data_IF_114671379669
#
_entry.id   IF_114671379669
#
_cell.length_a   1.000
_cell.length_b   1.000
_cell.length_c   1.000
_cell.angle_alpha   90.00
_cell.angle_beta   90.00
_cell.angle_gamma   90.00
#
_symmetry.space_group_name_H-M   'P 1'
#
loop_
_entity.id
_entity.type
_entity.pdbx_description
1 polymer ?
#
# COMPACT_ATOMS: atom_id res chain seq x y z
N UNK A 1 -15.23 -29.95 -19.83
CA UNK A 1 -15.78 -28.66 -19.59
C UNK A 1 -15.49 -28.35 -18.56
N UNK A 2 -14.29 -27.59 -18.09
CA UNK A 2 -13.77 -26.66 -17.28
C UNK A 2 -14.05 -25.62 -17.01
N UNK A 3 -15.34 -25.24 -16.59
CA UNK A 3 -15.47 -24.05 -16.15
C UNK A 3 -14.04 -23.30 -15.36
N UNK A 4 -13.47 -22.28 -16.15
CA UNK A 4 -12.47 -21.02 -15.73
C UNK A 4 -12.82 -21.03 -14.47
N UNK A 5 -12.18 -21.08 -13.34
CA UNK A 5 -12.48 -20.64 -12.03
C UNK A 5 -12.25 -19.54 -11.99
N UNK A 6 -13.22 -18.63 -11.54
CA UNK A 6 -12.63 -17.29 -11.51
C UNK A 6 -12.16 -17.20 -10.54
N UNK A 7 -10.72 -16.42 -10.53
CA UNK A 7 -10.00 -16.12 -9.39
C UNK A 7 -11.08 -15.40 -8.36
N UNK A 8 -11.00 -16.77 -6.58
CA UNK A 8 -11.98 -16.17 -5.83
C UNK A 8 -11.48 -14.93 -5.40
N UNK A 9 -12.63 -13.79 -5.33
CA UNK A 9 -12.36 -12.87 -4.67
C UNK A 9 -12.68 -12.68 -3.21
N UNK A 10 -11.86 -12.47 -2.73
CA UNK A 10 -11.87 -12.00 -0.92
C UNK A 10 -12.73 -10.78 -0.67
N UNK A 11 -13.65 -11.31 0.10
CA UNK A 11 -14.39 -10.01 0.15
C UNK A 11 -13.65 -9.26 1.46
N UNK A 12 -13.47 -9.56 2.40
CA UNK A 12 -12.57 -8.90 3.76
C UNK A 12 -11.28 -8.24 2.99
N UNK A 13 -10.52 -8.74 2.33
CA UNK A 13 -9.34 -7.65 1.60
C UNK A 13 -10.05 -6.88 0.99
N UNK A 14 -11.14 -6.81 0.07
CA UNK A 14 -12.01 -5.45 -0.66
C UNK A 14 -12.33 -4.84 0.81
N UNK A 15 -12.37 -4.79 1.80
CA UNK A 15 -13.10 -4.28 2.83
C UNK A 15 -11.74 -3.64 3.74
N UNK A 16 -10.66 -3.83 4.14
CA UNK A 16 -9.30 -3.73 4.08
C UNK A 16 -8.74 -3.02 3.58
N UNK A 17 -9.21 -2.70 1.89
CA UNK A 17 -8.60 -2.05 0.93
C UNK A 17 -9.63 -0.78 1.07
N UNK A 18 -10.59 -0.91 0.89
CA UNK A 18 -11.79 0.15 1.26
C UNK A 18 -11.55 1.42 2.48
N UNK A 19 -11.27 0.22 3.96
CA UNK A 19 -10.49 1.36 4.95
C UNK A 19 -9.07 2.24 4.76
N UNK A 20 -8.35 1.29 4.60
CA UNK A 20 -7.10 1.81 4.40
C UNK A 20 -7.07 3.02 3.22
N UNK A 21 -8.08 3.28 1.99
CA UNK A 21 -7.87 4.42 1.25
C UNK A 21 -8.45 5.54 1.63
N UNK A 22 -9.66 5.09 2.87
CA UNK A 22 -10.72 6.26 3.27
C UNK A 22 -9.44 6.76 4.47
N UNK A 23 -8.81 5.84 5.35
CA UNK A 23 -8.18 6.86 6.42
C UNK A 23 -7.33 7.21 5.81
N UNK A 24 -6.47 6.96 4.46
CA UNK A 24 -5.02 7.74 4.25
C UNK A 24 -5.69 9.08 3.63
N UNK A 25 -7.03 9.04 2.77
CA UNK A 25 -7.81 10.39 2.24
C UNK A 25 -8.23 11.15 3.18
N UNK A 26 -8.50 10.59 4.68
CA UNK A 26 -9.04 11.53 5.89
C UNK A 26 -7.63 12.15 6.37
N UNK A 27 -6.73 11.65 6.31
CA UNK A 27 -5.21 11.80 7.00
C UNK A 27 -4.66 12.91 5.94
N UNK A 28 -4.67 12.59 4.75
CA UNK A 28 -4.07 13.72 3.63
C UNK A 28 -5.36 15.22 3.58
N UNK A 29 -6.75 14.61 3.75
CA UNK A 29 -7.54 15.85 3.81
C UNK A 29 -6.89 16.87 5.16
N UNK A 30 -6.62 15.89 6.38
CA UNK A 30 -6.67 17.20 7.42
C UNK A 30 -5.44 18.02 7.34
N UNK A 31 -4.37 18.24 6.08
CA UNK A 31 -3.00 19.08 5.47
C UNK A 31 -4.10 20.37 4.89
N UNK A 32 -5.30 19.88 4.70
CA UNK A 32 -5.97 21.39 4.01
C UNK A 32 -6.82 22.02 4.69
N UNK A 33 -7.84 21.32 5.67
CA UNK A 33 -8.70 21.62 6.39
C UNK A 33 -9.12 20.51 7.43
N UNK A 34 -9.52 20.91 8.70
CA UNK A 34 -9.40 19.84 9.58
C UNK A 34 -11.31 20.58 9.95
N UNK A 35 -12.01 19.85 9.55
CA UNK A 35 -13.75 19.71 10.09
C UNK A 35 -13.38 19.54 12.09
N UNK A 36 -14.14 19.53 12.86
CA UNK A 36 -13.81 19.33 14.24
C UNK A 36 -14.75 18.12 14.44
N UNK A 37 -14.20 17.28 15.21
CA UNK A 37 -14.22 16.33 16.16
C UNK A 37 -13.97 14.40 15.51
N UNK A 38 -14.62 13.80 14.92
CA UNK A 38 -14.15 12.45 14.16
C UNK A 38 -13.07 12.67 13.50
N UNK A 39 -12.76 13.58 12.43
CA UNK A 39 -12.06 13.87 11.68
C UNK A 39 -10.10 13.97 12.25
N UNK A 40 -10.12 14.77 13.69
CA UNK A 40 -8.92 14.83 14.44
C UNK A 40 -7.74 13.71 14.48
N UNK A 41 -9.77 12.77 15.36
CA UNK A 41 -8.78 11.28 15.59
C UNK A 41 -9.04 10.29 14.63
N UNK A 42 -9.30 10.18 13.47
CA UNK A 42 -9.17 9.41 12.57
C UNK A 42 -8.09 10.22 11.73
N UNK A 43 -7.59 11.28 11.25
CA UNK A 43 -6.98 12.25 10.84
C UNK A 43 -5.46 12.11 11.60
N UNK A 44 -4.99 11.38 12.34
CA UNK A 44 -3.57 11.23 13.78
C UNK A 44 -3.13 10.02 13.02
N UNK A 45 -4.43 8.89 13.23
CA UNK A 45 -3.71 7.83 12.34
C UNK A 45 -3.52 7.25 11.55
N UNK A 46 -4.56 7.93 10.53
CA UNK A 46 -4.97 7.83 9.22
C UNK A 46 -3.77 7.39 7.86
N UNK A 47 -2.36 7.95 8.43
CA UNK A 47 -0.71 7.73 8.02
C UNK A 47 -0.81 6.24 7.66
N UNK A 48 -0.92 5.48 8.39
CA UNK A 48 -0.78 3.87 8.89
C UNK A 48 -1.88 3.08 7.73
N UNK A 49 -3.03 3.86 7.05
CA UNK A 49 -3.17 3.34 6.01
C UNK A 49 -2.07 2.92 4.77
N UNK A 50 -1.17 3.63 4.97
CA UNK A 50 -0.28 3.06 3.59
C UNK A 50 0.43 1.34 4.05
N UNK A 51 0.58 1.40 5.71
CA UNK A 51 1.22 0.23 5.93
C UNK A 51 -0.09 -0.78 5.90
N UNK A 52 -0.96 -0.78 5.97
CA UNK A 52 -2.01 -1.38 5.66
C UNK A 52 -2.29 -2.00 3.99
N UNK A 53 -1.73 -0.79 3.43
CA UNK A 53 -2.03 -1.24 1.95
C UNK A 53 -0.34 -2.22 1.77
N UNK A 54 0.61 -1.68 2.88
CA UNK A 54 2.20 -2.80 2.24
C UNK A 54 1.70 -3.97 2.64
N UNK A 55 0.59 -4.33 3.78
CA UNK A 55 0.44 -5.83 4.31
C UNK A 55 -0.44 -6.42 3.24
N UNK A 56 -1.37 -5.92 2.49
CA UNK A 56 -2.39 -6.37 1.68
C UNK A 56 -1.48 -6.56 0.54
N UNK A 57 -0.63 -5.90 -0.18
CA UNK A 57 0.67 -5.56 -1.14
C UNK A 57 1.55 -7.16 -0.95
N UNK A 58 2.43 -6.91 0.49
CA UNK A 58 3.01 -8.51 0.17
C UNK A 58 2.40 -9.27 0.13
N UNK A 59 1.42 -10.01 0.88
CA UNK A 59 0.40 -10.72 0.75
C UNK A 59 0.23 -11.41 -1.02
N UNK A 60 -0.37 -10.07 -1.60
CA UNK A 60 -0.83 -11.13 -3.18
C UNK A 60 0.06 -10.92 -3.59
N UNK A 61 1.06 -9.85 -3.64
CA UNK A 61 2.64 -10.21 -4.20
C UNK A 61 3.41 -11.92 -4.00
N UNK A 62 3.52 -11.86 -2.82
CA UNK A 62 4.09 -13.44 -2.11
C UNK A 62 3.01 -14.55 -2.79
N UNK A 63 1.70 -14.30 -2.65
CA UNK A 63 0.70 -15.38 -3.34
C UNK A 63 1.04 -15.84 -4.60
N UNK A 64 1.56 -15.14 -5.81
CA UNK A 64 1.53 -14.72 -6.98
C UNK A 64 2.95 -15.79 -7.03
N UNK A 65 3.66 -15.63 -6.48
CA UNK A 65 4.95 -16.21 -6.63
C UNK A 65 5.17 -17.93 -5.80
N UNK A 66 4.42 -17.46 -4.25
CA UNK A 66 4.08 -19.03 -3.59
C UNK A 66 3.20 -20.12 -4.34
N UNK A 67 2.29 -19.44 -4.99
CA UNK A 67 1.76 -20.13 -5.44
C UNK A 67 2.21 -21.48 -6.35
N UNK A 68 2.89 -20.84 -7.35
CA UNK A 68 3.37 -21.30 -8.33
C UNK A 68 4.82 -22.40 -7.69
N UNK A 69 5.66 -21.82 -6.79
CA UNK A 69 6.89 -22.42 -6.21
C UNK A 69 6.25 -23.90 -4.81
N UNK A 70 4.87 -23.62 -4.69
CA UNK A 70 4.21 -24.99 -3.55
C UNK A 70 3.93 -25.84 -4.60
N UNK A 71 3.93 -25.83 -5.81
CA UNK A 71 3.27 -26.53 -6.83
C UNK A 71 4.46 -27.54 -7.79
N UNK A 72 5.48 -27.02 -7.30
CA UNK A 72 6.60 -27.37 -8.11
C UNK A 72 6.92 -26.76 -9.58
N UNK A 73 5.66 -25.52 -9.97
CA UNK A 73 6.00 -24.87 -11.06
C UNK A 73 7.12 -23.91 -11.28
N UNK A 74 7.80 -23.96 -12.89
CA UNK A 74 8.01 -22.69 -13.04
C UNK A 74 7.84 -21.29 -12.62
N UNK A 75 8.48 -20.76 -12.17
CA UNK A 75 7.68 -19.11 -11.99
C UNK A 75 8.30 -18.11 -13.22
N UNK A 76 6.86 -17.88 -13.58
CA UNK A 76 7.26 -16.74 -15.36
C UNK A 76 7.82 -15.07 -14.44
N UNK A 77 9.05 -15.23 -14.07
CA UNK A 77 9.20 -13.58 -13.80
C UNK A 77 9.04 -12.48 -14.56
N UNK A 78 8.86 -12.80 -16.01
CA UNK A 78 8.33 -11.73 -17.14
C UNK A 78 7.17 -11.73 -16.75
N UNK A 79 6.06 -13.18 -16.78
CA UNK A 79 4.44 -12.07 -16.40
C UNK A 79 4.40 -11.91 -15.31
N UNK A 80 5.00 -11.82 -14.14
CA UNK A 80 5.04 -11.15 -13.19
C UNK A 80 5.06 -9.98 -13.78
N UNK A 81 5.95 -9.63 -13.74
CA UNK A 81 6.61 -8.49 -14.01
C UNK A 81 5.55 -7.19 -15.18
N UNK A 82 5.42 -8.30 -15.84
CA UNK A 82 4.49 -7.99 -17.13
C UNK A 82 3.15 -7.38 -16.23
N UNK A 83 2.52 -8.27 -15.49
CA UNK A 83 1.27 -8.37 -14.73
C UNK A 83 0.94 -6.37 -13.98
N UNK A 84 1.97 -6.59 -13.28
CA UNK A 84 2.61 -5.08 -12.17
C UNK A 84 2.94 -4.33 -12.94
N UNK A 85 3.41 -4.13 -14.66
CA UNK A 85 3.52 -2.81 -14.75
C UNK A 85 2.23 -1.92 -15.91
N UNK A 86 1.60 -2.97 -16.44
CA UNK A 86 0.30 -2.87 -16.62
C UNK A 86 -0.62 -2.51 -15.66
N UNK A 87 -0.78 -2.49 -14.17
CA UNK A 87 -1.19 -1.98 -12.96
C UNK A 87 -1.15 -0.84 -12.61
N UNK A 88 -0.10 -0.52 -12.73
CA UNK A 88 0.87 0.71 -11.60
C UNK A 88 1.23 1.44 -12.69
N UNK A 89 2.16 1.20 -13.69
CA UNK A 89 2.66 2.71 -14.37
C UNK A 89 1.90 3.51 -14.96
N UNK A 90 0.70 2.83 -16.09
CA UNK A 90 -0.01 3.51 -16.80
C UNK A 90 -0.76 4.96 -15.81
N UNK A 91 -1.24 4.33 -15.08
CA UNK A 91 -2.10 5.52 -13.83
C UNK A 91 -1.42 6.34 -13.36
N UNK A 92 0.11 5.88 -12.72
CA UNK A 92 1.15 6.70 -12.35
C UNK A 92 1.55 7.86 -13.03
N UNK A 93 2.12 6.98 -14.31
CA UNK A 93 2.74 8.20 -15.39
C UNK A 93 1.64 9.08 -15.78
N UNK A 94 0.48 8.52 -15.92
CA UNK A 94 -0.87 9.74 -16.39
C UNK A 94 -1.13 10.73 -15.14
N UNK A 95 -0.74 10.60 -14.24
CA UNK A 95 -1.07 11.13 -12.94
C UNK A 95 0.18 12.27 -13.20
N UNK A 96 1.70 11.64 -13.75
CA UNK A 96 3.15 12.56 -13.18
C UNK A 96 2.94 13.86 -14.33
N UNK A 97 2.24 13.06 -15.53
CA UNK A 97 2.20 14.10 -16.79
C UNK A 97 1.18 14.90 -16.23
N UNK A 98 -0.27 14.89 -15.86
CA UNK A 98 -1.15 16.04 -15.65
C UNK A 98 0.04 17.22 -14.56
N UNK A 99 0.52 16.65 -13.67
CA UNK A 99 1.76 17.57 -12.64
C UNK A 99 2.79 18.27 -13.40
N UNK A 100 3.29 17.55 -14.21
CA UNK A 100 4.42 18.16 -15.10
C UNK A 100 3.64 19.67 -16.49
N UNK A 101 2.12 18.70 -16.66
CA UNK A 101 1.14 20.03 -18.11
C UNK A 101 0.67 21.07 -17.28
N UNK A 102 -0.24 21.09 -16.04
CA UNK A 102 -0.83 21.90 -15.41
C UNK A 102 -0.16 22.26 -14.18
N UNK A 103 0.40 23.31 -13.79
CA UNK A 103 0.92 24.23 -12.58
C UNK A 103 -0.07 24.09 -11.56
N UNK A 104 -1.45 24.73 -11.87
CA UNK A 104 -2.52 24.17 -10.66
C UNK A 104 -2.32 23.02 -10.14
N UNK A 105 -2.11 21.87 -10.72
CA UNK A 105 -2.06 20.37 -10.17
C UNK A 105 -1.17 20.43 -9.34
N UNK A 106 -0.06 20.94 -8.82
CA UNK A 106 0.49 21.31 -7.65
C UNK A 106 -0.11 21.48 -6.58
N UNK A 107 0.04 20.25 -5.21
CA UNK A 107 -0.67 20.64 -4.18
C UNK A 107 0.84 21.41 -3.68
N UNK A 108 2.05 21.46 -3.91
CA UNK A 108 3.25 22.37 -3.11
C UNK A 108 4.29 22.62 -4.53
N UNK A 109 5.13 23.67 -3.87
CA UNK A 109 6.14 24.23 -4.83
C UNK A 109 6.68 23.82 -5.86
N UNK A 110 6.96 22.17 -5.89
CA UNK A 110 7.98 21.66 -6.85
C UNK A 110 7.78 20.42 -6.60
N UNK A 111 8.22 19.69 -7.42
CA UNK A 111 8.12 17.95 -7.85
C UNK A 111 9.78 17.55 -7.51
N UNK A 112 9.96 16.47 -7.18
CA UNK A 112 11.18 15.97 -7.41
C UNK A 112 11.63 15.53 -8.62
N UNK A 113 13.29 15.51 -8.83
CA UNK A 113 13.59 15.46 -9.99
C UNK A 113 12.90 14.20 -10.97
N UNK A 114 12.61 14.64 -12.01
CA UNK A 114 12.14 14.13 -12.62
C UNK A 114 12.44 12.36 -13.05
N UNK A 115 14.12 12.45 -12.62
CA UNK A 115 14.43 11.01 -13.34
C UNK A 115 14.51 10.18 -11.90
N UNK A 116 13.98 10.84 -10.38
CA UNK A 116 14.06 10.25 -9.01
C UNK A 116 12.65 9.63 -9.52
N UNK A 117 11.65 10.12 -9.93
CA UNK A 117 9.92 10.17 -10.30
C UNK A 117 9.64 8.65 -10.83
N UNK A 118 10.64 8.78 -12.16
CA UNK A 118 10.46 7.98 -13.33
C UNK A 118 11.33 6.50 -12.47
N UNK A 119 12.45 6.80 -12.13
CA UNK A 119 13.08 5.34 -11.49
C UNK A 119 12.53 5.18 -10.07
N UNK A 120 10.85 5.34 -9.16
CA UNK A 120 11.06 5.03 -8.61
C UNK A 120 11.60 5.20 -7.14
N UNK A 121 12.46 5.98 -6.81
CA UNK A 121 13.49 6.65 -6.00
C UNK A 121 13.69 7.98 -5.14
N UNK A 122 11.61 8.45 -5.67
CA UNK A 122 11.88 10.03 -4.70
C UNK A 122 11.50 9.75 -3.25
N UNK A 123 11.32 8.74 -2.95
CA UNK A 123 11.64 7.85 -1.53
C UNK A 123 13.07 8.60 -0.52
N UNK A 124 14.21 8.43 -1.14
CA UNK A 124 15.27 8.68 -0.49
C UNK A 124 15.78 10.46 -0.75
N UNK A 125 16.08 10.61 0.41
CA UNK A 125 16.19 12.06 1.00
C UNK A 125 15.06 13.12 0.35
N UNK A 126 14.08 12.89 0.79
CA UNK A 126 12.34 13.61 0.19
C UNK A 126 12.45 14.77 1.30
N UNK A 127 12.74 16.05 0.34
CA UNK A 127 12.51 17.20 1.27
C UNK A 127 11.00 18.10 0.84
N UNK A 128 10.27 17.68 1.78
CA UNK A 128 8.98 18.12 1.61
C UNK A 128 8.35 19.77 1.54
N UNK A 129 9.92 20.16 2.52
CA UNK A 129 9.74 21.75 2.02
C UNK A 129 10.26 22.38 0.68
N UNK A 130 11.24 21.82 0.06
CA UNK A 130 11.18 22.05 -1.34
C UNK A 130 10.50 20.96 -2.41
N UNK A 131 10.64 19.44 -1.84
CA UNK A 131 10.21 18.87 -3.58
C UNK A 131 8.89 18.49 -3.14
N UNK A 132 7.78 19.18 -2.69
CA UNK A 132 6.39 18.40 -1.60
C UNK A 132 5.42 17.77 -2.64
N UNK A 133 5.43 18.32 -3.77
CA UNK A 133 4.74 18.13 -5.40
C UNK A 133 4.55 16.50 -5.18
N UNK A 134 3.56 15.69 -5.40
CA UNK A 134 2.93 14.13 -5.60
C UNK A 134 4.24 13.63 -4.21
N UNK A 135 4.31 13.83 -3.28
CA UNK A 135 4.84 13.49 -1.86
C UNK A 135 4.50 12.47 -1.35
N UNK A 136 3.12 12.18 -1.71
CA UNK A 136 2.70 10.70 -1.20
C UNK A 136 2.89 9.27 -2.22
N UNK A 137 3.38 9.65 -3.18
CA UNK A 137 4.10 8.37 -4.37
C UNK A 137 4.85 8.08 -3.43
N UNK A 138 5.52 8.43 -2.55
CA UNK A 138 7.07 7.85 -1.49
C UNK A 138 6.63 6.23 -1.64
N UNK A 139 5.00 5.94 -1.27
CA UNK A 139 4.99 4.53 -0.68
C UNK A 139 4.84 3.51 -1.53
N UNK A 140 4.83 4.10 -3.30
CA UNK A 140 4.55 3.79 -4.49
C UNK A 140 6.06 3.35 -4.66
N UNK A 141 6.93 3.65 -4.50
CA UNK A 141 8.21 3.86 -4.14
C UNK A 141 9.10 2.52 -3.65
N UNK A 142 8.67 2.70 -2.61
CA UNK A 142 8.81 1.19 -1.82
C UNK A 142 8.39 0.11 -2.30
N UNK A 143 6.94 -0.01 -2.58
CA UNK A 143 6.11 -0.91 -3.91
C UNK A 143 7.22 -2.01 -4.52
N UNK A 144 7.36 -0.80 -5.63
CA UNK A 144 7.71 -1.10 -6.62
C UNK A 144 9.12 -1.83 -6.79
N UNK A 145 9.59 -1.31 -6.07
CA UNK A 145 11.21 -1.14 -4.99
C UNK A 145 11.38 -2.56 -4.49
N UNK A 146 10.53 -2.96 -3.70
CA UNK A 146 9.65 -4.66 -3.21
C UNK A 146 9.34 -5.49 -4.19
N UNK A 147 8.81 -5.07 -5.23
CA UNK A 147 8.45 -5.79 -6.52
C UNK A 147 9.48 -6.31 -7.42
N UNK A 148 10.42 -5.46 -7.28
CA UNK A 148 11.52 -5.74 -8.33
C UNK A 148 12.63 -6.77 -7.79
N UNK A 149 12.54 -6.18 -6.31
CA UNK A 149 13.66 -6.82 -5.11
C UNK A 149 13.86 -8.61 -4.92
N UNK A 150 12.01 -8.57 -4.56
CA UNK A 150 11.91 -9.90 -4.09
C UNK A 150 11.47 -11.25 -4.86
N UNK A 151 11.53 -11.25 -6.43
CA UNK A 151 11.58 -12.10 -7.39
C UNK A 151 13.56 -12.50 -7.57
N UNK A 152 13.86 -10.94 -7.75
CA UNK A 152 15.28 -11.17 -7.55
C UNK A 152 16.06 -11.99 -6.46
N UNK A 153 16.01 -11.59 -5.38
CA UNK A 153 16.11 -12.54 -4.41
C UNK A 153 15.40 -14.24 -4.26
N UNK A 154 14.41 -14.83 -5.07
CA UNK A 154 14.10 -15.82 -4.81
C UNK A 154 14.73 -16.55 -6.27
N UNK A 155 15.06 -15.46 -7.05
CA UNK A 155 16.12 -16.54 -8.20
C UNK A 155 17.12 -16.93 -7.68
N UNK A 156 17.89 -16.04 -6.75
CA UNK A 156 19.55 -16.02 -6.12
C UNK A 156 19.65 -17.18 -5.19
N UNK A 157 17.92 -17.59 -4.61
CA UNK A 157 17.90 -18.68 -3.59
C UNK A 157 17.46 -19.50 -3.85
N UNK A 158 17.63 -19.60 -5.40
CA UNK A 158 16.96 -20.87 -6.44
C UNK A 158 15.39 -21.05 -6.38
N UNK A 159 14.55 -20.13 -5.95
CA UNK A 159 13.21 -20.72 -5.28
C UNK A 159 12.83 -21.36 -4.40
N UNK A 160 13.75 -21.86 -3.48
CA UNK A 160 13.65 -22.50 -2.38
C UNK A 160 12.58 -22.08 -1.16
N UNK A 161 11.75 -23.44 -1.01
CA UNK A 161 10.74 -22.94 0.32
C UNK A 161 11.58 -22.77 1.28
N UNK A 162 13.21 -22.23 1.68
CA UNK A 162 13.40 -22.93 2.84
C UNK A 162 13.59 -20.85 2.80
N UNK A 163 14.01 -20.00 1.74
CA UNK A 163 14.11 -18.91 1.02
C UNK A 163 13.34 -17.99 2.55
N UNK A 164 12.10 -18.41 2.65
CA UNK A 164 11.43 -18.09 3.68
C UNK A 164 11.66 -17.84 4.81
N UNK A 165 12.64 -18.39 5.14
CA UNK A 165 13.81 -17.85 6.93
C UNK A 165 14.20 -16.55 6.65
N UNK A 166 14.01 -16.05 5.54
CA UNK A 166 14.84 -14.35 5.41
C UNK A 166 13.76 -13.91 5.57
N UNK A 167 12.76 -13.81 5.90
CA UNK A 167 11.58 -13.23 6.39
C UNK A 167 11.84 -12.51 7.52
N UNK A 168 12.45 -13.33 8.52
CA UNK A 168 11.99 -13.05 10.27
C UNK A 168 13.62 -11.94 10.42
N UNK A 169 14.25 -12.71 9.34
CA UNK A 169 15.98 -11.67 9.42
C UNK A 169 15.95 -10.06 8.73
N UNK A 170 15.38 -10.07 7.82
CA UNK A 170 14.64 -9.02 7.31
C UNK A 170 14.06 -7.95 7.94
N UNK A 171 12.90 -8.50 8.91
CA UNK A 171 12.49 -7.99 9.62
C UNK A 171 12.96 -7.11 10.75
N UNK A 172 13.99 -8.12 11.28
CA UNK A 172 15.08 -8.17 12.29
C UNK A 172 16.08 -6.75 11.81
N UNK A 173 16.34 -6.45 10.86
CA UNK A 173 17.13 -6.00 10.05
C UNK A 173 16.55 -4.62 9.84
N UNK A 174 15.22 -4.90 9.42
CA UNK A 174 14.34 -3.26 9.90
C UNK A 174 14.56 -2.27 11.14
N UNK A 175 14.29 -3.17 11.90
CA UNK A 175 14.48 -2.98 13.38
C UNK A 175 15.81 -2.39 13.98
N UNK A 176 16.96 -2.89 13.64
CA UNK A 176 18.37 -2.52 13.50
C UNK A 176 18.65 -1.24 13.18
N UNK A 177 18.00 -1.59 11.58
CA UNK A 177 18.34 -0.24 11.11
C UNK A 177 17.83 1.41 11.58
N UNK A 178 16.40 1.01 11.96
CA UNK A 178 15.66 2.41 12.69
C UNK A 178 15.71 2.59 14.33
N UNK A 179 16.74 1.49 14.77
CA UNK A 179 17.92 1.68 16.31
C UNK A 179 18.87 2.67 15.83
N UNK A 180 19.88 2.41 14.64
CA UNK A 180 20.85 3.00 14.74
C UNK A 180 20.51 4.09 13.91
N UNK A 181 19.16 4.09 13.00
CA UNK A 181 19.21 5.84 12.62
C UNK A 181 18.63 6.98 13.62
N UNK A 182 17.68 6.41 14.67
CA UNK A 182 17.57 6.95 16.06
C UNK A 182 19.07 7.46 16.79
N UNK A 183 19.54 6.33 17.25
CA UNK A 183 20.56 7.10 17.88
C UNK A 183 22.03 7.33 17.13
N UNK A 184 22.31 6.73 16.36
CA UNK A 184 23.48 7.37 15.85
C UNK A 184 23.82 8.71 14.49
N UNK A 185 22.43 8.21 14.10
CA UNK A 185 22.17 9.81 12.83
C UNK A 185 20.83 11.40 13.09
N UNK A 186 20.17 10.43 13.65
CA UNK A 186 19.13 12.13 14.01
C UNK A 186 19.81 12.61 14.87
N UNK A 187 20.04 12.43 16.10
CA UNK A 187 21.11 13.60 16.95
C UNK A 187 21.86 13.99 16.53
N UNK A 188 22.74 14.06 15.27
CA UNK A 188 23.65 14.99 14.35
C UNK A 188 23.03 16.07 13.56
N UNK A 189 21.53 16.14 13.13
CA UNK A 189 20.87 16.93 12.65
C UNK A 189 20.55 17.76 12.95
N UNK A 190 20.29 19.05 12.14
CA UNK A 190 20.16 20.17 12.75
C UNK A 190 18.71 19.96 12.86
N UNK A 191 18.04 19.76 12.20
CA UNK A 191 16.24 19.59 12.21
C UNK A 191 15.87 18.07 12.57
N UNK A 192 15.29 17.63 13.23
CA UNK A 192 14.44 16.78 13.84
C UNK A 192 13.92 16.49 12.95
N UNK A 193 12.74 17.14 12.70
CA UNK A 193 11.28 16.76 12.13
C UNK A 193 11.89 16.43 10.61
N UNK A 194 12.70 17.03 10.21
CA UNK A 194 13.06 16.90 8.71
C UNK A 194 14.21 15.83 8.91
N UNK A 195 14.89 15.21 9.63
CA UNK A 195 15.68 14.26 9.86
C UNK A 195 14.84 12.68 9.64
N UNK A 196 13.75 12.74 10.84
CA UNK A 196 13.23 11.58 10.84
C UNK A 196 12.48 11.30 9.59
N UNK A 197 11.82 12.02 8.67
CA UNK A 197 10.83 12.03 7.58
C UNK A 197 11.95 11.23 6.28
N UNK A 198 13.32 11.85 6.76
CA UNK A 198 14.14 11.82 5.94
C UNK A 198 15.04 10.49 5.54
N UNK A 199 15.28 10.02 7.12
CA UNK A 199 15.82 8.39 7.37
C UNK A 199 15.29 7.42 7.90
N UNK A 200 14.06 7.93 8.49
CA UNK A 200 13.10 6.96 9.20
C UNK A 200 11.80 6.80 8.35
N UNK A 201 10.98 7.60 7.96
CA UNK A 201 9.54 7.51 7.68
C UNK A 201 9.61 6.76 6.21
N UNK A 202 10.23 7.57 5.21
CA UNK A 202 10.35 8.26 3.71
C UNK A 202 11.39 6.36 3.11
N UNK A 203 12.25 6.10 3.51
CA UNK A 203 12.86 5.05 2.66
C UNK A 203 12.90 3.74 3.00
N UNK A 204 12.82 2.96 1.91
CA UNK A 204 12.24 1.61 1.67
C UNK A 204 13.09 1.00 2.91
N UNK A 205 14.51 0.57 3.30
CA UNK A 205 15.40 0.06 4.40
C UNK A 205 14.15 -0.14 5.94
N UNK A 206 13.66 1.13 6.39
CA UNK A 206 13.17 1.51 7.38
C UNK A 206 11.20 0.87 7.25
N UNK A 207 10.89 0.69 6.25
CA UNK A 207 9.73 0.67 6.00
C UNK A 207 9.00 -0.66 4.92
N UNK A 208 9.65 -1.70 5.49
CA UNK A 208 9.38 -3.22 4.93
C UNK A 208 8.69 -3.99 5.32
N UNK A 209 8.44 -3.54 6.78
CA UNK A 209 7.63 -4.46 7.93
C UNK A 209 6.31 -5.22 7.52
N UNK A 210 5.53 -4.09 7.09
CA UNK A 210 4.25 -4.50 6.34
C UNK A 210 4.13 -5.56 5.45
N UNK A 211 4.87 -4.99 4.37
CA UNK A 211 5.37 -6.04 3.06
C UNK A 211 5.60 -7.04 3.61
N UNK A 212 6.69 -7.27 4.56
CA UNK A 212 7.08 -8.79 4.84
C UNK A 212 6.36 -9.53 5.88
N UNK A 213 5.61 -8.86 6.68
CA UNK A 213 4.06 -9.85 7.28
C UNK A 213 3.34 -10.09 6.04
N UNK A 214 3.20 -9.28 5.37
CA UNK A 214 2.10 -9.98 4.08
C UNK A 214 2.56 -11.04 3.25
N UNK A 215 4.12 -11.13 3.08
CA UNK A 215 4.81 -11.98 2.68
C UNK A 215 4.34 -13.25 3.27
N UNK A 216 4.76 -13.11 4.63
CA UNK A 216 4.85 -13.95 6.00
C UNK A 216 3.45 -14.81 5.65
N UNK A 217 2.20 -14.17 5.43
CA UNK A 217 1.16 -14.75 5.58
C UNK A 217 0.71 -15.50 4.02
N UNK A 218 1.45 -15.16 2.90
CA UNK A 218 1.09 -15.90 2.16
C UNK A 218 2.19 -17.07 2.24
N UNK A 219 3.55 -17.02 2.84
CA UNK A 219 4.11 -18.04 2.72
C UNK A 219 3.32 -19.26 3.54
N UNK A 220 2.81 -18.80 4.98
CA UNK A 220 1.97 -19.32 5.70
C UNK A 220 0.92 -20.46 4.76
N UNK A 221 -0.13 -19.53 4.19
CA UNK A 221 -1.05 -19.99 3.70
C UNK A 221 -0.34 -21.30 2.82
N UNK A 222 0.89 -20.82 1.63
CA UNK A 222 1.14 -22.05 0.59
C UNK A 222 1.89 -23.02 0.88
N UNK A 223 2.69 -22.93 2.21
CA UNK A 223 4.04 -23.46 2.64
C UNK A 223 3.46 -24.69 3.93
N UNK A 224 2.75 -23.98 4.56
CA UNK A 224 2.43 -24.24 5.73
C UNK A 224 1.17 -24.57 5.75
N UNK A 225 -0.33 -25.74 5.28
CA UNK A 225 -1.19 -25.56 5.30
C UNK A 225 -2.09 -25.86 6.15
N UNK A 226 -1.21 -26.98 7.07
CA UNK A 226 -2.04 -27.61 8.76
C UNK A 226 -1.99 -26.03 9.39
N UNK A 227 -0.87 -25.52 9.38
CA UNK A 227 -0.75 -24.41 10.65
C UNK A 227 -1.84 -23.25 10.11
N UNK A 228 -1.98 -23.15 8.52
CA UNK A 228 -3.10 -22.14 8.39
C UNK A 228 -4.32 -22.22 8.57
N UNK A 229 -4.83 -23.64 7.95
CA UNK A 229 -6.25 -23.67 9.10
C UNK A 229 -6.31 -23.73 10.26
N UNK A 230 -5.49 -23.95 11.03
CA UNK A 230 -5.88 -24.03 12.59
C UNK A 230 -5.61 -22.74 12.95
N UNK A 231 -5.03 -21.57 12.08
CA UNK A 231 -4.85 -20.30 13.11
C UNK A 231 -6.15 -19.98 11.95
N UNK A 232 -6.64 -19.69 11.18
CA UNK A 232 -7.83 -19.55 10.33
C UNK A 232 -9.24 -20.09 11.19
N UNK A 233 -9.33 -21.28 11.54
CA UNK A 233 -10.76 -22.03 12.18
C UNK A 233 -11.40 -21.28 13.34
N UNK A 234 -10.63 -20.01 14.04
CA UNK A 234 -11.23 -19.09 14.85
C UNK A 234 -10.84 -17.77 14.02
N UNK A 235 -11.84 -16.97 13.24
CA UNK A 235 -11.63 -16.15 12.65
C UNK A 235 -12.07 -14.44 13.31
N UNK A 236 -13.55 -15.12 13.72
CA UNK A 236 -13.94 -13.66 15.01
C UNK A 236 -12.84 -13.41 15.76
N UNK A 237 -12.42 -14.10 16.74
CA UNK A 237 -11.59 -14.41 17.38
C UNK A 237 -10.66 -13.85 17.31
N UNK A 238 -9.71 -13.83 15.80
CA UNK A 238 -8.09 -13.47 15.26
C UNK A 238 -8.99 -11.94 15.19
N UNK A 239 -10.09 -11.52 14.82
CA UNK A 239 -10.44 -10.31 14.41
C UNK A 239 -10.71 -9.24 15.76
N UNK A 240 -10.78 -10.02 16.79
CA UNK A 240 -10.95 -8.98 17.98
C UNK A 240 -9.18 -9.08 18.61
N UNK A 241 -8.56 -10.01 17.97
CA UNK A 241 -7.03 -9.77 18.99
C UNK A 241 -6.58 -8.93 18.03
N UNK A 242 -6.51 -8.93 16.44
CA UNK A 242 -6.48 -7.98 15.44
C UNK A 242 -6.74 -6.42 15.84
N UNK A 243 -8.07 -6.21 16.34
CA UNK A 243 -8.35 -4.86 16.71
C UNK A 243 -7.83 -4.60 18.32
N UNK A 244 -7.64 -5.29 19.42
CA UNK A 244 -6.89 -5.03 20.45
C UNK A 244 -5.49 -4.78 19.65
N UNK A 245 -4.76 -5.45 19.05
CA UNK A 245 -3.33 -5.35 18.36
C UNK A 245 -3.22 -3.77 17.74
N UNK A 246 -4.53 -3.44 16.90
CA UNK A 246 -4.23 -2.11 16.24
C UNK A 246 -4.76 -0.99 17.45
N UNK A 247 -5.24 -1.02 18.64
CA UNK A 247 -5.91 -0.09 19.61
C UNK A 247 -4.34 -0.18 20.18
N UNK A 248 -3.42 -1.44 20.03
CA UNK A 248 -2.10 -0.99 21.10
C UNK A 248 -1.03 -0.32 20.26
N UNK A 249 -0.89 -0.84 19.04
CA UNK A 249 -0.52 -0.14 17.80
C UNK A 249 -0.53 1.52 18.19
N UNK A 250 -1.56 1.80 18.41
CA UNK A 250 -2.37 2.84 18.15
C UNK A 250 -1.55 3.92 19.03
N UNK A 251 -1.71 3.70 20.71
CA UNK A 251 -0.80 3.81 21.86
C UNK A 251 0.33 4.07 21.92
N UNK A 252 1.20 2.76 21.01
CA UNK A 252 2.67 3.18 20.31
C UNK A 252 2.87 4.47 20.00
N UNK A 253 2.31 4.66 18.72
CA UNK A 253 2.28 5.41 17.43
C UNK A 253 1.59 6.43 16.82
N UNK A 254 0.95 6.79 18.10
CA UNK A 254 -0.58 7.93 17.86
C UNK A 254 0.12 9.48 17.73
N UNK A 255 -0.37 10.61 17.05
CA UNK A 255 0.10 11.94 17.07
C UNK A 255 1.36 11.59 17.05
N UNK A 256 2.42 12.86 17.95
CA UNK A 256 3.64 13.14 18.48
C UNK A 256 4.22 11.71 19.09
N UNK A 257 3.38 10.57 19.05
CA UNK A 257 4.31 9.25 19.58
C UNK A 257 5.00 8.50 18.27
N UNK A 258 4.66 8.89 17.67
CA UNK A 258 5.42 8.21 16.08
C UNK A 258 6.75 9.16 16.02
N UNK A 259 7.00 10.07 16.65
CA UNK A 259 8.56 11.08 16.38
C UNK A 259 8.89 10.51 17.92
N UNK A 260 8.70 9.85 18.64
CA UNK A 260 9.44 9.60 19.74
C UNK A 260 10.07 8.27 19.64
N UNK A 261 10.80 7.88 20.20
CA UNK A 261 11.57 6.45 20.59
C UNK A 261 10.84 5.04 19.79
N UNK A 262 9.63 4.74 20.80
CA UNK A 262 8.81 3.48 20.99
C UNK A 262 8.17 3.87 19.80
N UNK A 263 7.99 4.85 18.98
CA UNK A 263 6.92 5.14 17.46
C UNK A 263 7.72 5.14 16.67
N UNK A 264 8.86 5.52 16.65
CA UNK A 264 10.12 5.30 15.97
C UNK A 264 10.43 3.82 15.49
N UNK A 265 10.83 3.00 16.44
CA UNK A 265 11.60 1.71 16.43
C UNK A 265 10.23 0.94 16.64
N UNK A 266 9.68 1.01 17.73
CA UNK A 266 8.27 -0.40 17.54
C UNK A 266 7.00 0.13 16.94
N UNK A 267 7.04 1.01 16.43
CA UNK A 267 5.58 1.58 16.19
C UNK A 267 5.58 1.07 14.77
N UNK A 268 6.41 0.72 13.65
CA UNK A 268 6.09 0.03 12.66
C UNK A 268 5.93 -1.30 12.49
N UNK A 269 6.78 -1.96 13.16
CA UNK A 269 6.68 -3.37 13.73
C UNK A 269 4.96 -3.75 14.34
N UNK A 270 5.06 -3.03 15.27
CA UNK A 270 3.70 -2.98 15.89
C UNK A 270 2.08 -3.32 15.08
N UNK A 271 2.44 -1.95 14.38
CA UNK A 271 1.27 -1.75 13.01
C UNK A 271 1.40 -3.04 11.84
N UNK A 272 2.33 -3.11 11.53
CA UNK A 272 2.36 -4.53 10.30
C UNK A 272 1.68 -5.50 11.45
N UNK A 273 2.55 -6.12 12.53
CA UNK A 273 1.87 -6.85 12.99
C UNK A 273 0.50 -7.32 13.06
N UNK A 274 -0.30 -5.29 13.82
CA UNK A 274 -1.60 -5.59 13.54
C UNK A 274 -2.43 -5.72 12.43
N UNK A 275 -1.88 -5.08 11.23
CA UNK A 275 -2.56 -5.46 10.63
C UNK A 275 -2.63 -6.54 9.74
N UNK A 276 -0.67 -7.09 9.94
CA UNK A 276 -1.28 -8.88 9.32
C UNK A 276 -2.08 -9.56 9.84
N UNK A 277 -2.47 -9.35 11.28
CA UNK A 277 -3.55 -10.36 12.29
C UNK A 277 -4.96 -9.78 11.86
N UNK A 278 -5.32 -8.35 10.76
CA UNK A 278 -6.31 -8.04 10.60
C UNK A 278 -6.53 -8.53 8.93
N UNK A 279 -5.50 -8.75 8.53
CA UNK A 279 -5.57 -9.54 7.01
C UNK A 279 -5.75 -10.76 7.51
N UNK A 280 -4.92 -11.76 8.23
CA UNK A 280 -5.40 -13.06 8.28
C UNK A 280 -7.23 -13.53 8.87
N UNK A 281 -7.28 -12.03 9.70
CA UNK A 281 -9.37 -12.67 9.81
C UNK A 281 -9.45 -12.07 8.74
N UNK A 282 -9.79 -11.43 7.89
CA UNK A 282 -10.20 -11.01 7.08
C UNK A 282 -9.93 -12.34 5.68
N UNK A 283 -8.72 -13.26 5.91
CA UNK A 283 -8.55 -14.16 5.25
C UNK A 283 -9.15 -15.59 5.63
N UNK A 284 -9.73 -15.49 6.73
CA UNK A 284 -10.43 -16.45 7.64
C UNK A 284 -11.87 -16.58 7.32
N UNK A 285 -12.06 -17.79 7.04
CA UNK A 285 -13.64 -18.19 6.59
C UNK A 285 -14.52 -18.07 7.40
N UNK A 286 -14.23 -18.54 8.77
CA UNK A 286 -15.01 -18.25 9.90
C UNK A 286 -15.10 -16.54 10.62
N UNK A 287 -14.92 -15.71 9.66
CA UNK A 287 -14.61 -14.33 10.12
C UNK A 287 -16.01 -13.74 9.76
N UNK A 288 -16.68 -12.76 10.28
CA UNK A 288 -17.44 -11.59 9.89
C UNK A 288 -16.87 -11.04 8.50
N UNK A 289 -15.54 -10.60 8.62
CA UNK A 289 -15.03 -9.52 7.54
C UNK A 289 -14.80 -10.69 6.19
N UNK A 290 -14.71 -12.18 5.92
CA UNK A 290 -14.72 -12.86 5.04
C UNK A 290 -16.10 -12.73 4.28
N UNK A 291 -17.06 -13.26 5.44
CA UNK A 291 -18.62 -14.00 5.16
C UNK A 291 -19.55 -12.58 4.52
N UNK A 292 -19.24 -11.24 5.42
CA UNK A 292 -19.44 -10.21 4.63
C UNK A 292 -19.45 -9.46 3.66
N UNK A 293 -20.54 -9.49 2.35
CA UNK A 293 -19.88 -8.63 0.87
C UNK A 293 -20.39 -7.70 0.93
N UNK A 294 -20.35 -6.19 0.79
CA UNK A 294 -20.64 -4.89 0.62
C UNK A 294 -20.38 -4.46 -0.97
N UNK A 295 -20.84 -3.95 -1.68
CA UNK A 295 -20.69 -3.62 -3.25
C UNK A 295 -20.08 -2.01 -2.81
N UNK A 296 -20.08 -1.29 -1.50
CA UNK A 296 -19.48 -0.03 -1.70
C UNK A 296 -18.16 -0.41 -1.32
N UNK A 297 -17.72 -1.29 -0.33
CA UNK A 297 -16.37 -1.28 0.30
C UNK A 297 -15.18 -2.21 -1.46
N UNK A 298 -16.50 -2.71 -2.09
CA UNK A 298 -15.66 -3.43 -3.25
C UNK A 298 -15.53 -2.59 -4.37
N UNK A 299 -16.05 -1.23 -4.66
CA UNK A 299 -15.91 -0.76 -5.19
C UNK A 299 -14.96 0.38 -4.88
N UNK A 300 -14.90 1.33 -3.69
CA UNK A 300 -14.16 1.85 -3.36
C UNK A 300 -12.51 0.50 -3.51
N UNK A 301 -12.32 0.26 -2.95
CA UNK A 301 -11.77 -1.10 -3.19
C UNK A 301 -10.68 -1.22 -4.64
N UNK A 302 -11.73 -1.40 -5.57
CA UNK A 302 -11.16 -1.03 -7.09
C UNK A 302 -10.73 0.03 -7.50
N UNK A 303 -11.34 1.31 -6.98
CA UNK A 303 -10.81 2.43 -7.19
C UNK A 303 -9.73 3.05 -6.29
N UNK A 304 -8.91 2.39 -5.29
CA UNK A 304 -8.43 2.75 -3.92
C UNK A 304 -7.11 3.14 -4.50
N UNK A 305 -6.41 2.37 -5.77
CA UNK A 305 -5.18 3.10 -5.83
C UNK A 305 -5.44 4.47 -7.34
N UNK A 306 -6.39 4.43 -8.07
CA UNK A 306 -6.46 5.57 -8.84
C UNK A 306 -6.97 6.68 -7.87
N UNK A 307 -8.14 6.32 -6.42
CA UNK A 307 -8.20 7.73 -5.94
C UNK A 307 -6.70 7.67 -5.17
N UNK A 308 -5.91 6.86 -4.79
CA UNK A 308 -4.71 7.32 -3.87
C UNK A 308 -3.67 8.14 -4.73
N UNK A 309 -3.55 7.72 -6.44
CA UNK A 309 -3.39 8.74 -7.11
C UNK A 309 -3.63 10.50 -7.36
N UNK A 310 -4.73 10.29 -7.08
CA UNK A 310 -5.12 12.13 -7.15
C UNK A 310 -5.79 12.95 -6.14
N UNK A 311 -5.95 11.62 -4.96
CA UNK A 311 -7.48 12.60 -4.37
C UNK A 311 -6.71 14.20 -3.66
N UNK A 312 -5.37 14.09 -3.53
CA UNK A 312 -4.24 15.48 -2.76
C UNK A 312 -4.35 16.71 -3.46
N UNK A 313 -4.06 16.33 -4.39
CA UNK A 313 -4.19 17.57 -6.26
C UNK A 313 -5.53 17.76 -5.98
N UNK A 314 -6.45 16.83 -6.11
CA UNK A 314 -8.46 17.11 -6.57
C UNK A 314 -8.55 17.48 -4.87
N UNK A 315 -8.45 17.74 -3.76
CA UNK A 315 -8.58 17.81 -2.04
C UNK A 315 -8.09 20.08 -2.61
N UNK A 316 -6.73 19.68 -2.97
CA UNK A 316 -6.17 21.11 -3.03
C UNK A 316 -6.64 21.69 -4.42
N UNK A 317 -7.51 21.61 -5.61
CA UNK A 317 -7.98 22.40 -6.35
C UNK A 317 -9.28 22.49 -5.95
N UNK A 318 -10.06 21.51 -4.89
CA UNK A 318 -11.29 21.96 -4.30
C UNK A 318 -11.55 22.96 -3.48
N UNK A 319 -10.54 23.09 -2.80
CA UNK A 319 -9.93 24.40 -1.59
C UNK A 319 -9.91 25.31 -2.52
N UNK A 320 -9.13 25.29 -3.25
CA UNK A 320 -8.96 27.15 -4.29
C UNK A 320 -10.10 27.25 -5.05
N UNK A 321 -11.29 26.53 -5.36
CA UNK A 321 -12.04 26.67 -5.95
C UNK A 321 -13.24 27.52 -4.86
N UNK A 322 -13.47 26.62 -4.01
CA UNK A 322 -14.17 26.89 -2.68
C UNK A 322 -14.04 28.43 -1.96
N UNK A 323 -12.54 28.87 -1.73
CA UNK A 323 -12.12 29.79 -1.52
C UNK A 323 -12.55 30.97 -2.07
N UNK A 324 -12.98 31.49 -3.45
CA UNK A 324 -14.17 31.92 -4.24
C UNK A 324 -15.58 32.41 -3.95
N UNK A 325 -15.85 31.16 -3.33
CA UNK A 325 -17.24 31.29 -2.56
C UNK A 325 -17.27 31.21 -1.01
N UNK A 326 -15.95 32.05 -0.36
CA UNK A 326 -15.95 32.17 0.96
C UNK A 326 -16.32 31.11 2.04
N UNK A 327 -16.22 29.66 1.06
CA UNK A 327 -16.26 28.22 1.85
C UNK A 327 -14.88 28.14 2.78
N UNK A 328 -15.24 28.14 4.12
CA UNK A 328 -13.91 27.58 5.13
C UNK A 328 -13.52 26.30 4.84
N UNK A 329 -12.11 25.98 4.94
CA UNK A 329 -11.70 24.53 5.07
C UNK A 329 -11.63 23.85 5.72
N UNK A 330 -11.95 24.42 6.92
CA UNK A 330 -12.78 23.30 8.36
C UNK A 330 -13.97 22.89 8.21
N UNK A 331 -14.73 23.80 7.38
CA UNK A 331 -16.44 23.28 6.57
C UNK A 331 -16.37 21.66 6.63
N UNK A 332 -17.63 21.15 7.35
CA UNK A 332 -17.84 19.79 6.22
C UNK A 332 -18.45 19.88 5.16
N UNK A 333 -18.92 20.96 5.08
CA UNK A 333 -19.26 21.54 3.15
C UNK A 333 -18.08 21.14 2.81
N UNK A 334 -16.75 21.98 2.57
CA UNK A 334 -15.65 21.47 2.22
C UNK A 334 -14.84 19.73 2.07
N UNK A 335 -14.93 19.28 3.50
CA UNK A 335 -15.10 17.53 3.40
C UNK A 335 -15.52 17.16 2.15
N UNK A 336 -16.88 17.25 2.34
CA UNK A 336 -17.92 16.53 1.55
C UNK A 336 -17.81 16.98 0.20
N UNK A 337 -17.37 18.16 -0.24
CA UNK A 337 -17.63 18.41 -1.63
C UNK A 337 -15.92 17.86 -2.18
N UNK A 338 -15.07 17.85 -1.07
CA UNK A 338 -13.31 17.35 -2.01
C UNK A 338 -13.80 16.04 -1.55
N UNK A 339 -14.18 15.49 -0.97
CA UNK A 339 -14.62 13.73 -0.82
C UNK A 339 -15.02 13.60 -2.25
N UNK A 340 -16.36 14.40 -2.61
CA UNK A 340 -16.93 13.70 -3.64
C UNK A 340 -16.12 13.78 -5.33
N UNK A 341 -15.42 14.95 -4.99
CA UNK A 341 -14.69 15.42 -6.37
C UNK A 341 -13.27 14.62 -6.26
N UNK A 342 -12.51 13.79 -5.24
CA UNK A 342 -11.65 13.01 -5.24
C UNK A 342 -12.04 12.03 -5.55
N UNK A 343 -13.30 11.36 -5.34
CA UNK A 343 -13.97 10.38 -5.66
C UNK A 343 -14.01 9.86 -7.48
N UNK A 344 -14.44 10.81 -7.63
CA UNK A 344 -15.12 10.91 -8.69
C UNK A 344 -13.98 11.12 -9.90
N UNK A 345 -13.04 12.07 -9.53
CA UNK A 345 -11.71 11.70 -9.94
C UNK A 345 -10.32 10.73 -10.34
N UNK A 346 -10.67 10.07 -9.05
CA UNK A 346 -10.37 8.24 -8.94
C UNK A 346 -10.80 7.78 -10.01
N UNK A 347 -12.42 7.94 -10.34
CA UNK A 347 -13.05 6.99 -10.79
C UNK A 347 -12.85 7.42 -12.32
N UNK A 348 -12.70 8.19 -12.60
CA UNK A 348 -12.57 8.79 -14.11
C UNK A 348 -10.84 8.60 -14.13
N UNK A 349 -9.76 8.63 -13.52
CA UNK A 349 -8.55 7.94 -13.97
C UNK A 349 -8.84 6.60 -14.09
N UNK A 350 -9.34 5.44 -13.24
CA UNK A 350 -9.45 4.23 -13.05
C UNK A 350 -10.44 4.38 -14.65
N UNK A 351 -11.27 4.44 -14.52
CA UNK A 351 -12.31 4.54 -16.44
C UNK A 351 -11.11 4.71 -17.73
N UNK A 352 -10.14 5.69 -17.65
CA UNK A 352 -10.26 6.20 -18.75
C UNK A 352 -8.24 5.58 -18.98
N UNK A 353 -7.74 5.06 -18.04
CA UNK A 353 -6.19 4.76 -18.18
C UNK A 353 -6.09 3.27 -17.29
N UNK A 354 -6.57 3.20 -16.18
CA UNK A 354 -6.47 1.81 -15.05
C UNK A 354 -7.24 0.59 -15.87
N UNK A 355 -8.12 0.85 -16.08
CA UNK A 355 -9.68 -0.24 -16.81
C UNK A 355 -9.10 -0.40 -18.44
N UNK A 356 -8.47 0.62 -19.26
CA UNK A 356 -8.12 -0.29 -20.66
C UNK A 356 -6.51 -0.85 -20.29
N UNK A 357 -5.91 -0.61 -19.53
CA UNK A 357 -4.46 -1.14 -19.63
C UNK A 357 -5.19 -2.36 -18.90
N UNK A 358 -5.69 -2.80 -17.73
CA UNK A 358 -5.93 -4.12 -16.80
C UNK A 358 -6.76 -5.16 -18.07
N UNK A 359 -7.47 -4.03 -18.73
CA UNK A 359 -7.76 -5.31 -20.01
C UNK A 359 -6.96 -5.80 -20.95
N UNK A 360 -5.67 -4.74 -21.37
CA UNK A 360 -5.43 -5.23 -22.09
C UNK A 360 -4.47 -6.31 -21.56
N UNK A 361 -3.98 -6.08 -20.07
CA UNK A 361 -3.19 -7.35 -19.24
C UNK A 361 -4.22 -8.93 -19.59
N UNK A 362 -5.07 -8.84 -19.41
CA UNK A 362 -6.53 -9.85 -19.31
C UNK A 362 -6.25 -10.19 -20.85
N UNK A 363 -6.40 -9.80 -21.63
CA UNK A 363 -6.31 -10.45 -23.10
C UNK A 363 -5.09 -10.95 -23.66
N UNK A 364 -4.24 -10.45 -23.05
CA UNK A 364 -2.67 -11.15 -23.34
C UNK A 364 -2.40 -11.95 -22.73
N UNK A 365 -2.85 -12.31 -21.37
CA UNK A 365 -2.69 -13.66 -20.28
C UNK A 365 -3.60 -14.52 -21.48
N UNK A 366 -5.10 -14.33 -21.54
CA UNK A 366 -5.60 -15.21 -22.49
C UNK A 366 -5.12 -15.60 -23.75
N UNK A 367 -4.34 -14.70 -24.85
CA UNK A 367 -3.95 -15.40 -25.81
C UNK A 367 -2.41 -16.02 -25.13
N UNK A 368 -1.50 -15.82 -24.63
CA UNK A 368 -0.79 -16.75 -23.88
C UNK A 368 -1.28 -18.23 -23.56
N UNK A 369 -2.36 -18.33 -22.56
CA UNK A 369 -2.79 -19.83 -22.27
C UNK A 369 -3.29 -20.56 -23.64
N UNK A 370 -4.16 -19.75 -24.56
CA UNK A 370 -4.47 -20.62 -26.19
C UNK A 370 -3.35 -21.14 -26.45
N UNK A 371 -1.54 -20.10 -26.53
CA UNK A 371 -0.99 -20.62 -27.77
C UNK A 371 -0.63 -21.97 -27.01
N UNK A 372 -0.47 -22.78 -27.93
CA UNK A 372 0.10 -24.67 -27.77
C UNK A 372 0.95 -24.29 -27.76
N UNK A 373 1.73 -25.29 -26.42
CA UNK A 373 2.85 -25.71 -26.01
C UNK A 373 3.65 -25.41 -27.21
N UNK A 374 5.06 -25.41 -27.42
CA UNK A 374 6.22 -25.28 -28.25
C UNK A 374 6.02 -26.70 -27.94
N UNK A 375 6.61 -28.03 -29.52
CA UNK A 375 6.24 -29.09 -29.61
C UNK A 375 7.93 -29.09 -28.70
N UNK A 376 8.12 -30.15 -27.72
CA UNK A 376 9.28 -30.52 -26.92
C UNK A 376 10.41 -30.81 -28.21
N UNK A 377 11.36 -29.66 -28.42
CA UNK A 377 12.17 -30.76 -29.51
C UNK A 377 12.70 -31.53 -29.22
N UNK A 378 12.77 -33.06 -29.39
CA UNK A 378 13.12 -34.19 -29.45
C UNK A 378 14.52 -34.19 -29.44
#
# INVERSE_FOLDING_TARGET
>A
LQTAVAAKRFSGLDHLRALAIIIVFIYHYNMFGQPPGLHEWLGSWGWTGVDLFFVLSGYLIGGQLFARIARNEPVSYGEFYFKRSLRILPAYFAVLALYLAIPAFAERSQLPPLWRMITFTQNFGLNLAKEGAFSHAWSLCIEEQFYLILPLLLIALGTRRKAVWLLPVLFALGFAIRSFMWFDVLPKQSNFGKAYYEFIYYPTWSRLDGLLAGVALSAFYYFQPAVWQRLTRHGNRILLIALALVAGAWFIAHDDNQYKLQGAIFGYPAISIAYGALVLAALSPTSFLYNYSSAITRTIATLSYSIYLTHKQLIHLTHEALHRFDIDDDSYTAFWISTVVAFLGGWLLHLLVEKPFLRLRDKWLARKKAAPLPAASL
#
